data_IF_162450922661
#
_entry.id   IF_162450922661
#
_cell.length_a   1.000
_cell.length_b   1.000
_cell.length_c   1.000
_cell.angle_alpha   90.00
_cell.angle_beta   90.00
_cell.angle_gamma   90.00
#
_symmetry.space_group_name_H-M   'P 1'
#
loop_
_entity.id
_entity.type
_entity.pdbx_description
1 polymer ?
#
# COMPACT_ATOMS: atom_id res chain seq x y z
N UNK A 1 9.34 -44.35 65.14
CA UNK A 1 9.37 -42.40 64.92
C UNK A 1 9.67 -41.93 64.18
N UNK A 2 9.62 -41.77 62.89
CA UNK A 2 9.88 -40.64 62.07
C UNK A 2 8.73 -40.44 60.83
N UNK A 3 8.72 -39.27 60.63
CA UNK A 3 7.08 -38.86 59.43
C UNK A 3 7.70 -38.78 58.22
N UNK A 4 7.08 -39.17 57.27
CA UNK A 4 6.93 -38.86 55.83
C UNK A 4 5.96 -37.65 55.27
N UNK A 5 6.31 -36.82 56.02
CA UNK A 5 5.09 -35.63 54.95
C UNK A 5 5.32 -35.68 53.55
N UNK A 6 4.25 -36.03 53.16
CA UNK A 6 4.02 -36.00 51.41
C UNK A 6 3.60 -34.26 51.51
N UNK A 7 4.29 -33.39 51.04
CA UNK A 7 4.43 -32.16 50.44
C UNK A 7 3.48 -32.49 49.38
N UNK A 8 1.57 -32.32 49.48
CA UNK A 8 1.11 -32.00 48.45
C UNK A 8 1.05 -30.47 47.53
N UNK A 9 1.43 -30.58 46.11
CA UNK A 9 1.13 -29.48 45.52
C UNK A 9 0.07 -27.82 46.15
N UNK A 10 1.12 -27.28 46.67
CA UNK A 10 -0.23 -26.63 47.29
C UNK A 10 -1.00 -25.72 45.94
N UNK A 11 -2.38 -25.44 46.22
CA UNK A 11 -2.99 -24.86 45.14
C UNK A 11 -2.64 -23.67 44.47
N UNK A 12 -1.85 -22.75 45.09
CA UNK A 12 -1.10 -21.83 44.99
C UNK A 12 0.03 -21.92 43.35
N UNK A 13 0.62 -22.59 43.75
CA UNK A 13 1.59 -23.36 42.09
C UNK A 13 0.96 -24.00 41.39
N UNK A 14 -0.11 -24.87 41.48
CA UNK A 14 -1.48 -24.71 39.70
C UNK A 14 -1.87 -23.36 39.70
N UNK A 15 -2.20 -22.57 40.49
CA UNK A 15 -2.82 -21.09 39.79
C UNK A 15 -1.83 -20.54 39.41
N UNK A 16 -0.47 -20.51 39.57
CA UNK A 16 1.04 -19.67 39.46
C UNK A 16 1.23 -20.31 37.55
N UNK A 17 0.63 -21.56 37.73
CA UNK A 17 1.25 -22.27 36.56
C UNK A 17 0.78 -22.24 35.37
N UNK A 18 -0.99 -21.97 35.93
CA UNK A 18 -1.93 -21.65 34.58
C UNK A 18 -1.62 -19.83 34.59
N UNK A 19 -1.49 -19.50 35.44
CA UNK A 19 -1.09 -17.90 35.12
C UNK A 19 0.15 -18.00 34.13
N UNK A 20 1.44 -18.71 34.60
CA UNK A 20 2.27 -18.70 33.72
C UNK A 20 1.75 -19.29 32.04
N UNK A 21 1.50 -20.00 32.46
CA UNK A 21 1.11 -20.71 30.92
C UNK A 21 -0.16 -19.33 29.92
N UNK A 22 -0.77 -19.30 30.64
CA UNK A 22 -1.38 -17.44 29.82
C UNK A 22 -0.69 -16.53 29.36
N UNK A 23 -0.04 -16.17 30.33
CA UNK A 23 1.16 -15.55 29.97
C UNK A 23 1.86 -15.68 28.88
N UNK A 24 2.28 -17.00 28.48
CA UNK A 24 2.69 -17.45 27.06
C UNK A 24 1.90 -17.87 25.81
N UNK A 25 0.98 -17.67 26.47
CA UNK A 25 -0.15 -17.60 25.45
C UNK A 25 -0.24 -16.40 24.79
N UNK A 26 -0.12 -15.22 25.45
CA UNK A 26 -0.58 -13.91 25.28
C UNK A 26 0.77 -13.35 24.40
N UNK A 27 2.18 -13.65 25.29
CA UNK A 27 3.59 -13.74 24.53
C UNK A 27 3.51 -14.45 22.72
N UNK A 28 2.98 -15.60 22.77
CA UNK A 28 2.54 -15.52 21.14
C UNK A 28 1.87 -15.37 20.35
N UNK A 29 0.64 -14.67 21.11
CA UNK A 29 -0.47 -14.04 20.46
C UNK A 29 0.28 -12.54 20.16
N UNK A 30 0.68 -11.79 20.83
CA UNK A 30 1.48 -10.58 20.28
C UNK A 30 2.20 -11.01 19.21
N UNK A 31 3.06 -11.93 19.60
CA UNK A 31 4.40 -11.96 18.66
C UNK A 31 3.65 -12.30 17.04
N UNK A 32 2.68 -13.14 17.29
CA UNK A 32 1.37 -13.20 15.61
C UNK A 32 1.44 -11.98 14.70
N UNK A 33 0.83 -11.14 15.95
CA UNK A 33 0.83 -9.95 15.48
C UNK A 33 1.53 -8.71 14.63
N UNK A 34 3.05 -9.14 15.27
CA UNK A 34 4.08 -8.46 15.06
C UNK A 34 3.78 -7.80 13.60
N UNK A 35 3.90 -8.91 12.60
CA UNK A 35 3.69 -8.01 11.13
C UNK A 35 2.22 -8.21 10.51
N UNK A 36 2.02 -7.38 9.73
CA UNK A 36 1.26 -7.22 8.91
C UNK A 36 0.82 -8.52 7.95
N UNK A 37 -0.19 -9.05 7.37
CA UNK A 37 -0.76 -9.63 7.07
C UNK A 37 0.14 -10.33 5.30
N UNK A 38 0.54 -9.14 4.93
CA UNK A 38 1.21 -8.99 3.38
C UNK A 38 2.87 -9.30 3.87
N UNK A 39 3.39 -9.15 5.12
CA UNK A 39 4.44 -9.27 5.44
C UNK A 39 4.87 -10.33 5.59
N UNK A 40 3.86 -10.64 6.41
CA UNK A 40 4.22 -12.35 7.10
C UNK A 40 4.21 -13.38 5.33
N UNK A 41 3.20 -13.22 4.59
CA UNK A 41 3.11 -13.93 3.32
C UNK A 41 4.84 -13.52 2.51
N UNK A 42 5.44 -12.43 2.33
CA UNK A 42 6.64 -11.71 2.34
C UNK A 42 7.65 -12.49 2.90
N UNK A 43 8.00 -12.71 3.56
CA UNK A 43 8.91 -13.29 5.10
C UNK A 43 8.79 -14.90 4.59
N UNK A 44 7.65 -15.41 4.21
CA UNK A 44 7.21 -17.01 4.26
C UNK A 44 7.96 -17.12 2.91
N UNK A 45 8.20 -16.60 1.69
CA UNK A 45 8.78 -16.53 0.27
C UNK A 45 10.57 -16.30 0.61
N UNK A 46 10.46 -15.28 1.30
CA UNK A 46 11.71 -15.12 1.91
C UNK A 46 12.81 -16.24 2.36
N UNK A 47 12.09 -16.64 3.56
CA UNK A 47 12.30 -17.87 3.72
C UNK A 47 12.47 -18.63 3.06
N UNK A 48 11.61 -19.66 2.35
CA UNK A 48 11.68 -20.32 1.24
C UNK A 48 13.24 -20.67 0.70
N UNK A 49 13.31 -19.63 0.23
CA UNK A 49 14.16 -19.04 -0.48
C UNK A 49 15.66 -19.18 -0.16
N UNK A 50 15.77 -18.44 1.29
CA UNK A 50 17.49 -18.53 1.61
C UNK A 50 17.47 -19.67 2.36
N UNK A 51 16.90 -20.59 2.32
CA UNK A 51 16.62 -22.17 3.05
C UNK A 51 16.77 -23.27 2.36
N UNK A 52 16.13 -22.69 0.40
CA UNK A 52 16.59 -23.77 -0.38
C UNK A 52 18.13 -23.26 -1.02
N UNK A 53 19.08 -21.89 -1.05
CA UNK A 53 19.91 -21.68 -0.76
C UNK A 53 20.86 -22.09 -0.03
N UNK A 54 20.81 -22.52 1.68
CA UNK A 54 21.68 -23.32 2.24
C UNK A 54 21.53 -24.71 1.98
N UNK A 55 20.48 -24.96 2.19
CA UNK A 55 20.51 -26.78 1.23
C UNK A 55 21.31 -26.71 0.12
N UNK A 56 21.47 -25.88 -0.58
CA UNK A 56 21.79 -26.25 -2.10
C UNK A 56 23.47 -26.19 -1.88
N UNK A 57 23.56 -25.84 -1.03
CA UNK A 57 25.40 -25.30 -0.81
C UNK A 57 26.01 -26.33 0.56
N UNK A 58 25.39 -27.09 0.96
CA UNK A 58 24.98 -27.93 2.69
C UNK A 58 25.67 -26.59 3.38
N UNK A 59 25.04 -25.38 3.89
CA UNK A 59 25.82 -24.48 4.91
C UNK A 59 24.63 -24.25 5.77
N UNK A 60 24.89 -23.80 7.02
CA UNK A 60 24.11 -23.06 8.02
C UNK A 60 23.25 -22.38 7.95
N UNK A 61 21.92 -22.13 8.14
CA UNK A 61 20.82 -20.83 8.21
C UNK A 61 21.55 -19.86 8.66
N UNK A 62 21.73 -20.24 10.19
CA UNK A 62 22.50 -18.80 11.37
C UNK A 62 23.17 -20.15 12.13
N UNK A 63 24.37 -19.03 12.71
CA UNK A 63 24.89 -18.26 11.96
C UNK A 63 25.35 -18.18 10.71
N UNK A 64 25.37 -17.03 9.91
CA UNK A 64 26.18 -16.99 8.89
C UNK A 64 26.96 -16.40 8.31
N UNK A 65 28.03 -16.67 7.89
CA UNK A 65 29.10 -16.30 7.51
C UNK A 65 29.25 -15.04 6.57
N UNK A 66 30.06 -14.05 6.26
CA UNK A 66 29.97 -12.62 5.69
C UNK A 66 29.82 -13.63 4.08
N UNK A 67 31.33 -14.17 3.84
CA UNK A 67 31.14 -14.78 3.07
C UNK A 67 29.52 -15.29 2.24
N UNK A 68 28.82 -15.95 2.95
CA UNK A 68 27.74 -16.83 2.59
C UNK A 68 26.49 -16.21 2.31
N UNK A 69 26.84 -14.77 3.20
CA UNK A 69 25.54 -13.89 2.69
C UNK A 69 26.18 -13.17 1.57
N UNK A 70 26.87 -13.04 1.49
CA UNK A 70 27.50 -12.08 -0.45
C UNK A 70 27.37 -13.32 -1.39
N UNK A 71 27.43 -14.31 -0.97
CA UNK A 71 27.34 -15.64 -1.98
C UNK A 71 25.25 -15.63 -2.70
N UNK A 72 24.90 -15.38 -1.34
CA UNK A 72 23.54 -15.19 -1.52
C UNK A 72 22.85 -14.01 -2.20
N UNK A 73 23.77 -12.75 -1.66
CA UNK A 73 23.24 -11.66 -2.60
C UNK A 73 23.60 -12.09 -3.59
N UNK A 74 24.38 -12.68 -4.32
CA UNK A 74 24.82 -12.91 -5.76
C UNK A 74 24.55 -13.76 -6.34
N UNK A 75 23.65 -14.49 -5.47
CA UNK A 75 22.83 -15.77 -5.97
C UNK A 75 20.89 -15.21 -6.29
N UNK A 76 20.62 -14.46 -5.44
CA UNK A 76 19.62 -13.42 -5.58
C UNK A 76 19.89 -12.67 -6.98
N UNK A 77 20.73 -11.85 -7.05
CA UNK A 77 20.94 -10.44 -8.08
C UNK A 77 20.51 -11.41 -9.30
N UNK A 78 21.04 -12.67 -9.58
CA UNK A 78 20.80 -13.55 -11.34
C UNK A 78 19.67 -13.25 -11.36
N UNK A 79 18.44 -13.55 -10.17
CA UNK A 79 16.95 -13.39 -10.83
C UNK A 79 16.16 -12.14 -10.35
N UNK A 80 16.38 -11.58 -9.54
CA UNK A 80 15.85 -10.37 -8.67
C UNK A 80 16.60 -8.56 -9.22
N UNK A 81 15.83 -7.93 -9.17
CA UNK A 81 16.32 -6.30 -9.15
C UNK A 81 16.90 -6.10 -7.78
N UNK A 82 18.32 -5.14 -7.97
CA UNK A 82 19.04 -4.54 -6.68
C UNK A 82 18.24 -4.65 -5.62
N UNK A 83 17.04 -4.08 -5.78
CA UNK A 83 15.98 -3.16 -4.76
C UNK A 83 15.51 -5.25 -4.04
N UNK A 84 15.19 -5.44 -4.96
CA UNK A 84 14.44 -6.92 -4.32
C UNK A 84 15.73 -7.86 -3.66
N UNK A 85 16.78 -7.60 -4.04
CA UNK A 85 18.04 -8.34 -3.32
C UNK A 85 17.72 -7.81 -1.87
N UNK A 86 17.82 -6.55 -1.47
CA UNK A 86 18.19 -5.76 -0.38
C UNK A 86 16.57 -6.59 0.46
N UNK A 87 16.15 -6.31 0.04
CA UNK A 87 14.82 -7.13 0.76
C UNK A 87 14.52 -8.70 1.04
N UNK A 88 15.08 -9.45 0.21
CA UNK A 88 15.32 -10.85 1.01
C UNK A 88 16.37 -10.69 1.99
N UNK A 89 17.69 -9.95 1.88
CA UNK A 89 18.66 -10.46 2.62
C UNK A 89 17.68 -9.74 4.26
N UNK A 90 17.33 -8.77 4.22
CA UNK A 90 16.40 -8.34 4.90
C UNK A 90 15.92 -9.50 6.62
N UNK A 91 15.15 -10.45 5.63
CA UNK A 91 15.10 -11.74 5.99
C UNK A 91 15.83 -12.25 6.57
N UNK A 92 17.06 -12.74 6.37
CA UNK A 92 18.46 -13.25 6.87
C UNK A 92 18.44 -12.27 8.19
N UNK A 93 18.89 -10.82 8.45
CA UNK A 93 19.19 -10.35 9.41
C UNK A 93 17.68 -10.45 10.38
N UNK A 94 16.74 -10.85 10.09
CA UNK A 94 15.81 -10.98 11.04
C UNK A 94 15.82 -12.18 11.64
N UNK A 95 15.91 -13.50 10.35
CA UNK A 95 16.19 -15.01 11.20
C UNK A 95 17.18 -14.79 12.57
N UNK A 96 18.69 -14.12 12.02
CA UNK A 96 19.64 -14.31 13.09
C UNK A 96 19.33 -13.30 14.12
N UNK A 97 18.55 -12.78 14.34
CA UNK A 97 17.83 -11.58 15.75
C UNK A 97 17.00 -12.92 16.23
N UNK A 98 16.28 -13.18 15.83
CA UNK A 98 15.05 -14.50 16.45
C UNK A 98 15.44 -15.76 16.92
N UNK A 99 17.28 -15.96 16.20
CA UNK A 99 17.85 -17.06 16.36
C UNK A 99 18.66 -16.73 18.17
N UNK A 100 18.93 -15.50 18.51
CA UNK A 100 19.66 -14.76 19.30
C UNK A 100 20.73 -14.25 18.33
N UNK A 101 21.32 -14.49 17.47
CA UNK A 101 22.93 -13.88 16.65
C UNK A 101 22.74 -12.71 16.43
N UNK A 102 23.86 -12.15 16.18
CA UNK A 102 24.17 -10.92 15.80
C UNK A 102 23.38 -10.89 13.95
N UNK A 103 23.58 -9.08 13.97
CA UNK A 103 22.56 -9.58 12.79
C UNK A 103 24.10 -9.15 11.20
N UNK A 104 23.92 -10.13 10.89
CA UNK A 104 25.41 -10.17 9.70
C UNK A 104 25.00 -9.38 8.85
N UNK A 105 23.95 -8.16 8.67
CA UNK A 105 23.90 -7.08 7.45
C UNK A 105 24.98 -5.95 7.85
N UNK A 106 24.79 -6.09 9.43
CA UNK A 106 25.26 -4.74 10.15
C UNK A 106 26.48 -4.71 9.51
N UNK A 107 26.97 -3.42 9.70
CA UNK A 107 28.76 -3.33 10.03
C UNK A 107 29.37 -4.15 9.22
N UNK A 108 28.69 -4.40 7.87
CA UNK A 108 29.32 -5.68 6.98
C UNK A 108 30.04 -4.71 5.08
N UNK A 109 31.12 -4.48 5.20
CA UNK A 109 31.40 -3.75 4.17
C UNK A 109 31.81 -4.61 2.60
N UNK A 110 32.00 -5.79 2.94
CA UNK A 110 32.21 -6.57 2.23
C UNK A 110 30.70 -6.73 1.33
N UNK A 111 29.79 -7.47 2.39
CA UNK A 111 28.12 -7.14 1.82
C UNK A 111 28.07 -5.94 1.16
N UNK A 112 28.32 -4.70 1.70
CA UNK A 112 28.15 -3.19 1.13
C UNK A 112 28.44 -3.18 -0.38
N UNK A 113 29.72 -3.68 -0.53
CA UNK A 113 30.51 -3.59 -1.77
C UNK A 113 30.03 -4.37 -2.83
N UNK A 114 29.67 -5.38 -2.48
CA UNK A 114 28.98 -6.67 -2.95
C UNK A 114 27.64 -5.58 -3.81
N UNK A 115 27.09 -5.60 -2.82
CA UNK A 115 25.32 -4.55 -3.40
C UNK A 115 25.55 -3.54 -3.94
N UNK A 116 26.65 -2.70 -4.00
CA UNK A 116 27.02 -1.62 -4.84
C UNK A 116 27.34 -1.91 -6.10
N UNK A 117 28.28 -3.40 -6.10
CA UNK A 117 28.55 -4.31 -7.89
C UNK A 117 27.26 -4.19 -8.26
N UNK A 118 26.03 -5.17 -7.74
CA UNK A 118 25.32 -5.39 -8.13
C UNK A 118 24.57 -4.48 -8.68
N UNK A 119 24.14 -3.49 -7.38
CA UNK A 119 23.09 -2.15 -8.24
C UNK A 119 23.93 -1.48 -9.54
N UNK A 120 25.35 -1.24 -9.90
CA UNK A 120 26.08 -1.09 -11.04
C UNK A 120 26.13 -1.84 -12.44
N UNK A 121 26.06 -3.22 -12.06
CA UNK A 121 26.08 -4.18 -12.77
C UNK A 121 24.70 -4.35 -13.77
N UNK A 122 23.95 -4.28 -12.76
CA UNK A 122 22.13 -4.28 -12.73
C UNK A 122 21.53 -3.39 -12.54
N UNK A 123 21.78 -2.17 -12.62
CA UNK A 123 20.99 -1.10 -12.35
C UNK A 123 19.93 -0.50 -13.42
N UNK A 124 18.93 -1.40 -13.79
CA UNK A 124 17.81 -0.92 -14.65
C UNK A 124 16.98 0.10 -13.63
N UNK A 125 17.11 1.01 -13.68
CA UNK A 125 15.96 1.94 -12.88
C UNK A 125 14.22 1.32 -12.92
N UNK A 126 13.88 1.21 -11.90
CA UNK A 126 12.52 0.38 -11.88
C UNK A 126 11.44 1.33 -12.43
N UNK A 127 10.97 1.06 -13.70
CA UNK A 127 10.37 1.93 -14.76
C UNK A 127 9.09 2.06 -13.47
N UNK A 128 8.42 3.29 -13.33
CA UNK A 128 7.12 3.79 -12.67
C UNK A 128 6.37 3.68 -13.50
N UNK A 129 5.34 3.09 -12.84
CA UNK A 129 3.89 3.29 -13.39
C UNK A 129 3.74 4.56 -14.17
N UNK A 130 2.78 5.23 -15.08
CA UNK A 130 2.72 6.11 -15.61
C UNK A 130 1.60 6.84 -14.52
N UNK A 131 1.48 8.09 -14.61
CA UNK A 131 0.35 8.52 -14.09
C UNK A 131 -1.22 9.03 -14.73
N UNK A 132 -2.11 8.74 -14.14
CA UNK A 132 -3.44 8.42 -15.00
C UNK A 132 -3.56 10.28 -15.09
N UNK A 133 -3.67 10.46 -16.20
CA UNK A 133 -3.70 11.97 -16.11
C UNK A 133 -5.41 12.69 -16.33
N UNK A 134 -5.56 14.03 -16.44
CA UNK A 134 -7.05 14.80 -16.72
C UNK A 134 -7.81 13.72 -17.55
N UNK A 135 -6.99 13.75 -18.75
CA UNK A 135 -7.00 13.50 -19.98
C UNK A 135 -7.69 11.83 -19.86
N UNK A 136 -6.91 11.42 -19.41
CA UNK A 136 -7.18 9.49 -19.62
C UNK A 136 -8.42 10.08 -19.02
N UNK A 137 -9.11 10.47 -17.60
CA UNK A 137 -9.78 10.31 -17.09
C UNK A 137 -11.10 10.44 -17.50
N UNK A 138 -11.00 12.26 -18.89
CA UNK A 138 -12.29 12.20 -19.04
C UNK A 138 -12.27 11.35 -20.72
N UNK A 139 -11.21 10.65 -21.28
CA UNK A 139 -11.50 9.65 -22.15
C UNK A 139 -12.06 8.47 -21.31
N UNK A 140 -12.10 7.87 -20.42
CA UNK A 140 -12.37 6.97 -19.66
C UNK A 140 -13.88 7.48 -19.39
N UNK A 141 -14.48 8.31 -18.85
CA UNK A 141 -15.90 9.02 -18.53
C UNK A 141 -16.71 8.88 -19.72
N UNK A 142 -16.18 9.33 -20.96
CA UNK A 142 -16.57 9.45 -22.45
C UNK A 142 -16.94 8.30 -23.02
N UNK A 143 -16.78 6.75 -22.20
CA UNK A 143 -17.10 5.28 -22.69
C UNK A 143 -17.75 4.61 -21.88
N UNK A 144 -18.31 5.78 -20.14
CA UNK A 144 -19.05 5.43 -19.59
C UNK A 144 -20.33 5.06 -19.15
N UNK A 145 -21.48 4.11 -19.08
CA UNK A 145 -22.42 4.21 -19.25
C UNK A 145 -22.52 4.88 -17.59
N UNK A 146 -22.78 5.72 -17.10
CA UNK A 146 -23.43 6.12 -15.72
C UNK A 146 -24.56 5.98 -15.09
N UNK A 147 -25.26 4.91 -15.69
CA UNK A 147 -26.88 4.66 -15.33
C UNK A 147 -26.18 2.87 -14.93
N UNK A 148 -25.59 2.64 -14.97
CA UNK A 148 -24.96 0.89 -14.96
C UNK A 148 -24.37 1.39 -13.63
N UNK A 149 -24.47 0.74 -12.40
CA UNK A 149 -24.39 0.79 -11.01
C UNK A 149 -22.37 0.27 -10.78
N UNK A 150 -22.25 -0.51 -11.55
CA UNK A 150 -21.08 -0.79 -11.75
C UNK A 150 -19.96 -0.26 -12.16
N UNK A 151 -20.00 0.59 -13.93
CA UNK A 151 -19.32 1.80 -14.18
C UNK A 151 -19.65 2.39 -13.94
N UNK A 152 -20.66 3.37 -12.43
CA UNK A 152 -20.64 4.12 -12.21
C UNK A 152 -20.10 4.08 -10.54
N UNK A 153 -19.79 3.01 -9.70
CA UNK A 153 -19.24 3.10 -8.83
C UNK A 153 -17.63 2.93 -9.16
N UNK A 154 -17.09 2.31 -10.50
CA UNK A 154 -15.75 2.51 -10.99
C UNK A 154 -15.36 3.39 -11.51
N UNK A 155 -16.42 4.53 -11.48
CA UNK A 155 -15.99 6.16 -11.81
C UNK A 155 -15.76 6.62 -10.46
N UNK A 156 -16.72 6.65 -9.85
CA UNK A 156 -16.25 6.97 -8.47
C UNK A 156 -14.91 6.24 -7.64
N UNK A 157 -14.64 5.49 -7.49
CA UNK A 157 -13.16 4.88 -7.44
C UNK A 157 -12.48 5.93 -8.14
N UNK A 158 -12.34 6.07 -9.07
CA UNK A 158 -11.11 6.28 -9.92
C UNK A 158 -11.21 7.52 -9.28
N UNK A 159 -12.55 8.67 -9.82
CA UNK A 159 -11.93 10.05 -9.00
C UNK A 159 -11.39 10.46 -7.82
N UNK A 160 -12.10 9.11 -6.38
CA UNK A 160 -11.58 9.39 -5.07
C UNK A 160 -10.05 8.80 -5.24
N UNK A 161 -9.72 7.67 -5.74
CA UNK A 161 -8.37 7.70 -5.76
C UNK A 161 -7.15 8.75 -6.52
N UNK A 162 -8.14 9.22 -7.30
CA UNK A 162 -7.02 10.37 -8.35
C UNK A 162 -6.86 11.62 -7.15
N UNK A 163 -8.16 12.43 -6.71
CA UNK A 163 -8.10 13.59 -5.84
C UNK A 163 -7.98 13.21 -4.68
N UNK A 164 -8.17 12.08 -3.94
CA UNK A 164 -8.02 11.52 -2.67
C UNK A 164 -6.65 10.71 -2.21
N UNK A 165 -5.88 10.86 -3.34
CA UNK A 165 -4.34 10.52 -3.42
C UNK A 165 -4.14 8.56 -3.30
N UNK A 166 -5.66 8.03 -2.30
CA UNK A 166 -5.41 6.94 -2.40
C UNK A 166 -4.63 5.66 -2.63
N UNK A 167 -4.32 5.09 -1.90
CA UNK A 167 -3.52 3.69 -2.07
C UNK A 167 -4.59 2.51 -2.52
N UNK A 168 -4.74 1.83 -3.45
CA UNK A 168 -5.56 0.88 -3.92
C UNK A 168 -6.05 -0.02 -2.48
N UNK A 169 -5.25 0.00 -1.49
CA UNK A 169 -5.30 -0.80 -0.46
C UNK A 169 -6.88 -0.08 0.83
N UNK A 170 -7.04 0.86 0.19
CA UNK A 170 -8.06 1.56 1.37
C UNK A 170 -9.22 1.28 0.62
N UNK A 171 -9.23 0.98 -0.64
CA UNK A 171 -10.80 1.38 -1.30
C UNK A 171 -11.23 -0.11 -1.90
N UNK A 172 -10.04 -1.04 -2.51
CA UNK A 172 -10.64 -2.33 -2.98
C UNK A 172 -9.38 -3.71 -2.78
N UNK A 173 -10.22 -4.70 -2.26
CA UNK A 173 -9.82 -5.82 -1.35
C UNK A 173 -9.60 -6.75 -2.47
N UNK A 174 -8.42 -7.14 -2.20
CA UNK A 174 -7.95 -8.72 -3.43
C UNK A 174 -9.09 -9.59 -3.52
N UNK A 175 -9.93 -10.05 -2.57
CA UNK A 175 -11.01 -10.82 -2.43
C UNK A 175 -12.05 -10.43 -1.76
N UNK A 176 -13.36 -10.75 -2.11
CA UNK A 176 -14.73 -11.02 -1.56
C UNK A 176 -14.47 -10.95 0.27
N UNK A 177 -13.60 -12.24 0.52
CA UNK A 177 -13.36 -12.44 1.84
C UNK A 177 -12.46 -11.96 1.98
N UNK A 178 -11.42 -10.84 2.06
CA UNK A 178 -10.11 -10.18 2.44
C UNK A 178 -10.94 -8.80 2.77
N UNK A 179 -12.31 -8.09 2.42
CA UNK A 179 -12.92 -7.07 2.92
C UNK A 179 -13.53 -7.23 4.15
N UNK A 180 -12.49 -5.79 5.58
CA UNK A 180 -13.28 -5.89 6.23
C UNK A 180 -13.69 -4.21 6.22
N UNK A 181 -14.55 -4.52 7.25
CA UNK A 181 -15.46 -2.60 7.37
C UNK A 181 -14.58 -1.80 8.58
N UNK A 182 -13.51 -2.70 9.12
CA UNK A 182 -12.15 -1.64 9.90
C UNK A 182 -10.89 -1.56 8.78
N UNK A 183 -11.13 -1.84 7.71
CA UNK A 183 -9.72 -1.83 7.46
C UNK A 183 -9.69 -1.17 5.71
N UNK A 184 -11.16 -1.21 5.06
CA UNK A 184 -11.43 -0.82 4.08
C UNK A 184 -12.45 0.51 4.16
N UNK A 185 -12.65 1.50 3.41
CA UNK A 185 -13.33 2.70 3.28
C UNK A 185 -15.01 2.08 3.34
N UNK A 186 -15.75 2.16 3.75
CA UNK A 186 -16.91 2.26 3.94
C UNK A 186 -18.20 3.30 3.84
N UNK A 187 -19.43 2.83 3.37
CA UNK A 187 -20.46 4.35 2.99
C UNK A 187 -20.25 5.49 4.18
N UNK A 188 -19.79 4.78 5.73
CA UNK A 188 -19.94 5.24 6.67
C UNK A 188 -18.71 6.76 6.85
N UNK A 189 -17.86 5.95 6.28
CA UNK A 189 -16.96 6.62 6.13
C UNK A 189 -17.07 8.02 5.09
N UNK A 190 -17.77 8.47 4.51
CA UNK A 190 -18.15 9.73 3.83
C UNK A 190 -19.35 9.93 4.13
N UNK A 191 -18.66 11.70 4.40
CA UNK A 191 -19.63 12.53 4.86
C UNK A 191 -20.02 13.73 3.92
N UNK A 192 -21.47 14.14 3.19
CA UNK A 192 -21.68 15.02 2.71
C UNK A 192 -21.62 16.21 3.48
N UNK A 193 -20.93 17.46 3.25
CA UNK A 193 -21.13 18.55 3.73
C UNK A 193 -21.00 19.46 3.06
N UNK A 194 -21.46 20.55 2.72
CA UNK A 194 -21.90 21.89 2.19
C UNK A 194 -21.57 21.48 0.50
N UNK A 195 -20.88 21.73 -0.02
CA UNK A 195 -20.01 21.93 -1.53
C UNK A 195 -19.13 20.91 -1.28
N UNK A 196 -19.02 19.50 -0.83
CA UNK A 196 -18.17 18.48 -0.66
C UNK A 196 -18.60 17.33 -0.20
N UNK A 197 -17.44 16.07 -0.09
CA UNK A 197 -17.77 15.01 0.85
C UNK A 197 -16.15 15.26 1.53
N UNK A 198 -16.61 14.64 2.77
CA UNK A 198 -15.45 14.13 3.82
C UNK A 198 -15.40 13.02 3.87
N UNK A 199 -14.01 12.19 3.91
CA UNK A 199 -13.62 10.48 3.83
C UNK A 199 -12.67 10.52 5.23
N UNK A 200 -12.86 9.91 5.95
CA UNK A 200 -12.76 9.63 7.01
C UNK A 200 -11.97 8.12 7.34
N UNK A 201 -10.69 8.09 7.18
CA UNK A 201 -9.40 7.39 7.08
C UNK A 201 -8.90 6.73 8.22
N UNK A 202 -9.49 5.47 8.61
CA UNK A 202 -9.38 5.01 10.21
C UNK A 202 -8.07 4.08 9.49
N UNK A 203 -7.87 3.61 8.86
CA UNK A 203 -6.78 2.40 8.75
C UNK A 203 -5.82 2.80 6.57
N UNK A 204 -4.70 2.05 7.06
CA UNK A 204 -3.46 2.47 6.41
C UNK A 204 -2.42 1.90 6.55
N UNK A 205 -1.22 2.01 5.01
CA UNK A 205 -0.02 1.54 5.60
C UNK A 205 0.24 2.33 7.18
N UNK A 206 0.33 3.14 7.08
CA UNK A 206 1.03 4.55 7.97
C UNK A 206 0.37 4.72 9.18
N UNK A 207 -1.29 3.59 9.18
CA UNK A 207 -1.91 3.89 10.55
C UNK A 207 -2.63 2.67 11.08
N UNK A 208 -1.57 1.97 11.61
CA UNK A 208 -2.02 0.03 11.46
C UNK A 208 -2.07 -0.39 12.46
N UNK A 209 -1.68 0.55 13.58
CA UNK A 209 -2.22 0.28 15.05
C UNK A 209 -3.58 1.92 15.78
N UNK A 210 -4.19 2.14 14.59
CA UNK A 210 -5.23 2.61 15.03
C UNK A 210 -4.96 4.27 15.71
N UNK A 211 -3.71 4.68 15.32
CA UNK A 211 -3.61 5.62 16.19
C UNK A 211 -4.00 6.80 16.32
N UNK A 212 -4.08 7.47 14.91
CA UNK A 212 -5.19 8.64 14.69
C UNK A 212 -5.92 8.42 12.97
N UNK A 213 -6.91 9.53 13.21
CA UNK A 213 -7.72 9.17 12.21
C UNK A 213 -7.24 10.47 11.31
N UNK A 214 -7.15 10.53 9.64
CA UNK A 214 -7.24 11.24 8.25
C UNK A 214 -8.15 11.54 8.03
N UNK A 215 -9.06 13.06 8.35
CA UNK A 215 -9.91 13.30 6.96
C UNK A 215 -9.41 14.02 5.95
N UNK A 216 -10.12 13.20 4.80
CA UNK A 216 -10.09 14.08 3.21
C UNK A 216 -10.86 14.32 2.81
N UNK A 217 -10.74 15.81 2.84
CA UNK A 217 -12.09 17.08 1.84
C UNK A 217 -11.48 16.34 0.58
N UNK A 218 -12.55 16.59 -0.18
CA UNK A 218 -13.19 15.96 -1.61
C UNK A 218 -14.07 17.42 -1.70
N UNK A 219 -13.52 18.39 -3.13
CA UNK A 219 -14.22 19.09 -2.89
C UNK A 219 -15.64 19.02 -4.49
N UNK A 220 -16.11 19.71 -4.38
CA UNK A 220 -17.66 19.41 -5.63
C UNK A 220 -17.02 20.65 -6.51
N UNK A 221 -16.78 19.94 -8.26
CA UNK A 221 -16.42 20.89 -9.12
C UNK A 221 -18.01 20.90 -10.00
N UNK A 222 -18.27 22.00 -9.77
CA UNK A 222 -19.86 22.16 -10.51
C UNK A 222 -19.79 21.67 -12.04
N UNK A 223 -20.61 21.27 -12.47
CA UNK A 223 -21.14 21.21 -13.86
C UNK A 223 -19.44 20.34 -14.68
N UNK A 224 -18.49 19.80 -14.13
CA UNK A 224 -17.74 18.84 -14.54
C UNK A 224 -18.15 17.24 -14.43
N UNK A 225 -17.59 16.86 -14.97
CA UNK A 225 -17.84 15.37 -15.43
C UNK A 225 -16.26 14.38 -14.64
N UNK A 226 -15.81 15.14 -14.09
CA UNK A 226 -14.30 15.00 -13.58
C UNK A 226 -15.00 15.58 -11.79
N UNK A 227 -15.98 15.79 -11.70
CA UNK A 227 -16.53 16.38 -10.05
C UNK A 227 -16.65 14.73 -9.03
N UNK A 228 -15.35 14.79 -8.22
CA UNK A 228 -15.52 13.83 -7.16
C UNK A 228 -16.72 13.05 -6.69
N UNK A 229 -17.13 14.93 -5.94
CA UNK A 229 -18.69 14.61 -5.20
C UNK A 229 -20.18 13.91 -6.19
N UNK A 230 -20.38 14.35 -7.29
CA UNK A 230 -20.85 13.94 -8.04
C UNK A 230 -20.79 12.60 -8.53
N UNK A 231 -19.70 12.02 -8.67
CA UNK A 231 -19.40 10.52 -8.68
C UNK A 231 -19.70 9.73 -7.68
N UNK A 232 -19.17 10.21 -6.50
CA UNK A 232 -19.64 9.33 -4.92
C UNK A 232 -21.08 9.78 -4.94
N UNK A 233 -21.88 10.74 -4.69
CA UNK A 233 -23.01 10.63 -4.88
C UNK A 233 -23.91 9.60 -5.83
N UNK A 234 -23.91 9.50 -6.82
CA UNK A 234 -24.38 8.53 -8.31
C UNK A 234 -24.05 6.89 -7.51
N UNK A 235 -22.62 6.71 -7.45
CA UNK A 235 -22.61 5.24 -7.40
C UNK A 235 -23.24 5.33 -6.02
N UNK A 236 -23.27 6.04 -5.03
CA UNK A 236 -24.30 6.05 -3.58
C UNK A 236 -25.91 5.77 -4.03
N UNK A 237 -26.15 6.17 -4.97
CA UNK A 237 -27.92 6.25 -5.10
C UNK A 237 -27.81 5.06 -6.02
N UNK A 238 -27.07 4.64 -6.93
CA UNK A 238 -26.97 2.69 -7.34
C UNK A 238 -27.14 2.13 -7.20
N UNK A 239 -26.71 1.87 -5.53
CA UNK A 239 -26.53 0.68 -5.05
C UNK A 239 -27.73 0.85 -3.58
N UNK A 240 -28.97 0.46 -3.72
CA UNK A 240 -30.06 0.43 -3.10
C UNK A 240 -29.35 -0.86 -1.69
N UNK A 241 -30.23 -0.23 -0.67
CA UNK A 241 -30.07 -1.12 0.75
C UNK A 241 -28.64 -1.62 1.12
N UNK A 242 -27.44 -0.88 0.01
CA UNK A 242 -26.15 -0.79 0.76
C UNK A 242 -25.87 -0.47 2.45
N UNK A 243 -25.52 -1.02 3.80
CA UNK A 243 -25.59 -0.44 4.93
C UNK A 243 -24.33 0.30 4.96
N UNK A 244 -24.27 0.77 5.95
CA UNK A 244 -23.52 1.86 6.59
C UNK A 244 -21.62 1.23 6.62
N UNK A 245 -21.74 0.18 7.03
CA UNK A 245 -20.80 -1.24 7.04
C UNK A 245 -20.09 -1.36 5.87
N UNK A 246 -20.84 -1.67 4.62
CA UNK A 246 -20.73 -2.40 3.25
C UNK A 246 -19.28 -1.17 2.22
N UNK A 247 -18.98 -1.86 2.10
CA UNK A 247 -17.88 -0.94 0.90
C UNK A 247 -18.09 0.11 0.45
N UNK A 248 -17.38 1.51 0.51
CA UNK A 248 -18.21 2.50 -0.08
C UNK A 248 -18.38 2.00 -1.34
N UNK A 249 -18.11 1.45 -2.20
CA UNK A 249 -18.09 1.77 -4.10
C UNK A 249 -18.27 -0.04 -4.06
N UNK A 250 -19.10 -0.77 -3.74
CA UNK A 250 -20.05 -1.53 -4.21
C UNK A 250 -20.94 -1.21 -4.92
N UNK A 251 -21.34 -2.53 -6.06
CA UNK A 251 -21.92 -2.28 -7.14
C UNK A 251 -23.01 -3.19 -7.17
N UNK A 252 -24.47 -2.73 -8.01
CA UNK A 252 -25.67 -3.56 -7.82
C UNK A 252 -25.40 -5.11 -9.08
N UNK A 253 -25.29 -5.95 -8.44
CA UNK A 253 -25.26 -7.43 -8.94
C UNK A 253 -27.04 -7.55 -9.81
N UNK A 254 -27.45 -7.28 -11.06
CA UNK A 254 -28.74 -7.37 -11.32
C UNK A 254 -28.94 -8.64 -11.91
N UNK A 255 -28.18 -9.56 -11.77
CA UNK A 255 -28.49 -10.95 -11.81
C UNK A 255 -29.01 -11.89 -10.44
N UNK A 256 -28.00 -11.22 -9.48
CA UNK A 256 -28.44 -11.62 -8.32
C UNK A 256 -29.36 -10.94 -7.25
N UNK A 257 -30.17 -10.08 -7.64
CA UNK A 257 -30.27 -8.68 -6.78
C UNK A 257 -29.66 -8.10 -5.26
N UNK A 258 -28.38 -8.43 -5.67
CA UNK A 258 -27.63 -8.32 -4.52
C UNK A 258 -26.56 -7.22 -4.68
N UNK A 259 -26.05 -6.59 -3.69
CA UNK A 259 -24.77 -5.89 -3.41
C UNK A 259 -23.62 -6.73 -3.68
N UNK A 260 -22.62 -6.21 -4.53
CA UNK A 260 -21.11 -6.72 -4.21
C UNK A 260 -20.01 -5.94 -3.93
N UNK A 261 -18.84 -6.63 -3.30
CA UNK A 261 -17.56 -5.63 -2.95
C UNK A 261 -17.20 -5.84 -4.34
N UNK A 262 -16.56 -4.41 -4.67
CA UNK A 262 -15.79 -4.32 -5.91
C UNK A 262 -14.25 -4.49 -5.68
N UNK A 263 -13.48 -5.06 -6.14
CA UNK A 263 -12.45 -6.13 -6.22
C UNK A 263 -11.40 -5.78 -6.79
N UNK A 264 -10.06 -5.55 -6.65
CA UNK A 264 -9.04 -4.90 -7.05
C UNK A 264 -8.55 -5.53 -8.94
N UNK A 265 -9.15 -6.50 -8.83
CA UNK A 265 -8.51 -7.94 -10.16
C UNK A 265 -9.68 -6.87 -11.24
N UNK A 266 -11.43 -6.97 -10.46
CA UNK A 266 -11.92 -6.22 -11.53
C UNK A 266 -11.78 -5.02 -11.65
N UNK A 267 -11.39 -3.93 -10.92
CA UNK A 267 -11.46 -2.45 -11.05
C UNK A 267 -9.95 -2.46 -12.22
N UNK A 268 -8.71 -3.39 -12.01
CA UNK A 268 -8.08 -3.09 -13.26
C UNK A 268 -8.55 -3.77 -14.46
N UNK A 269 -9.52 -5.37 -14.14
CA UNK A 269 -9.79 -4.99 -15.89
C UNK A 269 -10.40 -4.15 -16.71
N UNK A 270 -11.33 -3.59 -15.82
CA UNK A 270 -12.04 -2.62 -16.54
C UNK A 270 -11.07 -1.36 -16.85
N UNK A 271 -10.01 -1.03 -16.06
CA UNK A 271 -9.42 -0.09 -16.91
C UNK A 271 -8.28 -0.19 -17.59
N UNK A 272 -7.61 -1.25 -17.97
CA UNK A 272 -6.83 -1.71 -18.83
C UNK A 272 -8.05 -1.76 -20.35
N UNK A 273 -9.06 -2.44 -19.71
CA UNK A 273 -9.73 -2.41 -21.33
C UNK A 273 -10.41 -0.74 -21.91
N UNK A 274 -10.43 0.55 -20.90
CA UNK A 274 -10.58 1.21 -21.53
C UNK A 274 -9.19 2.32 -21.55
N UNK A 275 -8.26 2.02 -20.89
CA UNK A 275 -6.35 2.28 -21.38
C UNK A 275 -6.43 1.83 -22.58
N UNK A 276 -6.53 0.28 -22.99
CA UNK A 276 -6.21 -0.08 -24.60
C UNK A 276 -6.99 0.32 -25.51
N UNK A 277 -7.94 1.14 -25.18
CA UNK A 277 -9.08 1.66 -25.69
C UNK A 277 -8.82 3.01 -26.81
N UNK A 278 -8.16 3.74 -25.78
CA UNK A 278 -7.28 4.70 -26.17
C UNK A 278 -6.15 4.59 -26.81
N UNK A 279 -5.40 3.60 -27.32
CA UNK A 279 -4.22 3.39 -27.51
C UNK A 279 -3.17 3.19 -26.52
N UNK A 280 -2.98 3.22 -25.12
CA UNK A 280 -2.08 3.27 -24.23
C UNK A 280 -1.94 1.84 -24.26
N UNK A 281 -0.92 1.97 -24.02
CA UNK A 281 -0.34 0.53 -23.14
C UNK A 281 -0.47 0.50 -21.60
N UNK A 282 -1.76 -0.28 -21.29
CA UNK A 282 -2.27 -0.66 -20.34
C UNK A 282 -1.25 -1.29 -18.85
N UNK A 283 -0.11 -2.10 -19.58
CA UNK A 283 1.13 -2.36 -18.93
C UNK A 283 1.32 -1.79 -18.12
N UNK A 284 1.73 -0.49 -18.37
CA UNK A 284 2.27 0.78 -17.67
C UNK A 284 2.17 1.42 -16.72
N UNK A 285 0.36 1.12 -16.86
CA UNK A 285 -0.23 1.62 -15.66
C UNK A 285 -0.54 0.63 -14.47
N UNK A 286 -1.10 1.32 -13.86
CA UNK A 286 -1.39 0.47 -12.33
C UNK A 286 -1.91 0.78 -10.72
N UNK A 287 -1.99 0.12 -9.83
CA UNK A 287 -2.64 0.85 -9.03
C UNK A 287 -2.19 2.23 -8.24
N UNK A 288 -0.71 2.09 -8.76
CA UNK A 288 -0.17 3.79 -7.94
C UNK A 288 -0.47 4.67 -9.04
N UNK A 289 -0.89 4.42 -10.55
CA UNK A 289 -1.22 5.68 -11.28
C UNK A 289 -2.12 6.92 -11.16
N UNK A 290 -3.03 6.40 -10.23
CA UNK A 290 -3.79 7.34 -9.65
C UNK A 290 -3.30 8.35 -8.71
N UNK A 291 -2.60 7.42 -7.75
CA UNK A 291 -1.91 8.42 -6.67
C UNK A 291 -0.99 9.25 -7.33
N UNK A 292 -0.06 8.69 -8.36
CA UNK A 292 0.97 9.55 -9.07
C UNK A 292 0.15 10.43 -9.72
N UNK A 293 -0.79 10.36 -10.66
CA UNK A 293 -2.01 11.38 -11.23
C UNK A 293 -2.05 12.52 -10.59
N UNK A 294 -2.77 12.18 -9.44
CA UNK A 294 -3.66 13.29 -8.25
C UNK A 294 -2.28 13.64 -8.15
N UNK A 295 -1.54 13.54 -7.44
CA UNK A 295 -0.13 14.21 -6.92
C UNK A 295 0.93 15.20 -8.01
N UNK A 296 0.93 14.34 -9.16
CA UNK A 296 1.32 15.85 -10.12
C UNK A 296 0.37 16.51 -10.22
N UNK A 297 -1.13 16.50 -10.64
CA UNK A 297 -1.99 17.43 -11.18
C UNK A 297 -2.19 18.35 -9.80
N UNK A 298 -2.31 17.76 -9.24
CA UNK A 298 -2.31 19.03 -7.42
C UNK A 298 -1.01 19.67 -7.47
N UNK A 299 0.44 19.18 -7.64
CA UNK A 299 1.49 19.93 -7.70
C UNK A 299 1.07 20.90 -9.29
N UNK A 300 1.20 20.62 -10.34
CA UNK A 300 0.40 21.59 -11.16
C UNK A 300 -0.58 22.12 -11.32
N UNK A 301 -1.21 22.37 -10.21
CA UNK A 301 -2.29 23.40 -10.26
C UNK A 301 -1.94 24.37 -8.84
N UNK A 302 -0.58 24.12 -8.26
CA UNK A 302 0.01 24.87 -7.50
C UNK A 302 0.02 24.73 -5.91
N UNK A 303 -0.64 23.37 -5.77
CA UNK A 303 -0.83 23.04 -4.36
C UNK A 303 0.79 22.50 -3.36
N UNK A 304 1.08 23.52 -2.40
CA UNK A 304 1.91 23.18 -1.39
C UNK A 304 2.16 21.60 -1.13
N UNK A 305 3.62 21.38 -1.46
CA UNK A 305 4.27 19.98 -1.09
C UNK A 305 3.84 19.27 -0.19
N UNK A 306 3.43 19.92 1.27
CA UNK A 306 3.45 19.48 2.18
C UNK A 306 1.76 19.33 2.58
N UNK A 307 1.13 20.09 2.21
CA UNK A 307 -0.36 19.95 1.96
C UNK A 307 -0.50 18.69 0.74
N UNK A 308 -0.14 17.87 -0.11
CA UNK A 308 0.32 16.90 -1.19
C UNK A 308 0.67 16.15 0.11
N UNK A 309 1.72 16.12 0.92
CA UNK A 309 2.24 15.47 1.58
C UNK A 309 1.40 14.53 2.39
N UNK A 310 0.37 15.53 3.17
CA UNK A 310 -0.69 15.56 4.26
C UNK A 310 -1.78 14.55 3.61
N UNK A 311 -2.29 14.89 2.98
CA UNK A 311 -3.71 14.44 1.65
C UNK A 311 -3.29 12.90 1.50
N UNK A 312 -1.95 12.37 0.76
CA UNK A 312 -1.44 11.46 0.81
C UNK A 312 -1.35 10.18 1.72
N UNK A 313 -1.37 11.14 3.07
CA UNK A 313 -0.70 10.30 4.05
C UNK A 313 0.72 9.46 4.04
N UNK A 314 1.95 10.52 3.23
CA UNK A 314 3.13 10.12 3.35
C UNK A 314 3.73 11.04 4.40
N UNK A 315 4.54 9.65 5.32
CA UNK A 315 5.69 10.03 6.43
C UNK A 315 7.11 10.61 6.08
N UNK A 316 7.41 10.64 4.70
CA UNK A 316 8.95 10.42 4.31
C UNK A 316 8.93 11.22 2.92
N UNK A 317 9.78 11.14 2.42
CA UNK A 317 10.37 11.59 1.05
C UNK A 317 10.16 10.84 -0.20
N UNK A 318 9.22 9.46 0.49
CA UNK A 318 8.25 8.56 -0.88
C UNK A 318 7.58 9.10 -1.85
N UNK A 319 7.30 10.50 -0.69
CA UNK A 319 6.48 11.44 -1.74
C UNK A 319 7.25 12.02 -3.16
N UNK A 320 7.81 12.38 -3.40
CA UNK A 320 8.78 12.73 -4.79
C UNK A 320 9.13 11.54 -5.34
N UNK A 321 8.95 10.06 -5.20
CA UNK A 321 9.05 9.00 -6.04
C UNK A 321 7.44 9.26 -6.91
N UNK A 322 6.27 9.71 -6.00
CA UNK A 322 5.39 9.73 -6.80
C UNK A 322 4.40 11.33 -7.67
N UNK A 323 6.04 11.99 -7.27
CA UNK A 323 5.36 13.57 -8.64
C UNK A 323 6.62 13.29 -9.97
N UNK A 324 6.13 13.36 -10.18
CA UNK A 324 6.64 13.45 -11.67
C UNK A 324 6.73 14.73 -12.10
N UNK A 325 7.81 15.51 -12.02
CA UNK A 325 7.87 16.88 -12.36
C UNK A 325 7.63 17.16 -14.23
N UNK A 326 6.52 17.63 -14.40
CA UNK A 326 6.50 17.66 -15.90
C UNK A 326 7.29 18.66 -16.22
N UNK A 327 7.54 18.97 -17.22
CA UNK A 327 8.44 19.97 -18.05
C UNK A 327 7.86 21.42 -17.82
N UNK A 328 6.52 21.26 -18.21
CA UNK A 328 5.35 22.72 -17.69
C UNK A 328 5.78 23.03 -15.90
N UNK A 329 6.16 22.45 -15.07
CA UNK A 329 6.71 22.98 -13.97
C UNK A 329 8.52 23.18 -13.85
N UNK A 330 9.12 22.64 -14.53
CA UNK A 330 10.43 22.73 -14.91
C UNK A 330 10.53 24.55 -15.28
N UNK A 331 9.41 24.56 -16.48
CA UNK A 331 9.51 25.58 -17.05
C UNK A 331 9.19 26.78 -16.10
N UNK A 332 8.09 26.59 -15.30
CA UNK A 332 7.32 27.53 -14.39
C UNK A 332 8.56 27.88 -13.27
N UNK A 333 9.34 27.35 -12.94
CA UNK A 333 10.50 27.66 -12.14
C UNK A 333 11.48 28.51 -12.73
N UNK A 334 11.89 27.94 -14.28
CA UNK A 334 12.98 28.74 -14.97
C UNK A 334 12.15 30.30 -15.32
N UNK A 335 10.65 30.54 -15.54
CA UNK A 335 9.79 31.47 -15.60
C UNK A 335 10.00 32.69 -14.65
N UNK A 336 9.83 31.96 -13.17
CA UNK A 336 10.18 32.50 -12.06
C UNK A 336 11.51 33.52 -11.62
N UNK A 337 12.76 32.05 -11.97
CA UNK A 337 13.58 32.66 -11.64
C UNK A 337 13.72 34.02 -13.01
N UNK A 338 13.81 34.10 -14.02
CA UNK A 338 13.88 34.52 -14.49
C UNK A 338 12.88 36.13 -14.34
N UNK A 339 12.02 36.00 -13.93
CA UNK A 339 11.17 36.77 -13.61
C UNK A 339 11.51 37.99 -12.60
N UNK A 340 12.46 36.88 -11.05
CA UNK A 340 12.96 37.58 -9.83
C UNK A 340 14.01 38.25 -10.92
N UNK A 341 14.70 38.20 -11.97
CA UNK A 341 16.22 38.97 -12.33
C UNK A 341 15.38 40.49 -13.26
N UNK A 342 14.42 40.05 -13.72
CA UNK A 342 13.63 41.11 -14.23
C UNK A 342 13.13 42.64 -13.17
N UNK A 343 13.17 41.92 -11.87
CA UNK A 343 12.65 42.77 -10.43
C UNK A 343 14.03 43.42 -10.24
N UNK A 344 14.95 43.17 -10.13
CA UNK A 344 16.13 43.19 -10.05
C UNK A 344 17.03 44.14 -10.61
N UNK A 345 16.44 44.17 -12.00
CA UNK A 345 16.87 44.92 -13.22
C UNK A 345 16.14 46.36 -13.05
#
# INVERSE_FOLDING_TARGET
TQNELFLRPTRTNDITRDFASSLLADVQFYREATYAVNTRKAYRTHRKVYLQFCHMLDIQPAPADCIHICMYAAYLARFLLPQSVCVYLNFVGLLHREMGFPNPLLDNWFLSSVLKGIKRSKGIPPVPKLPITVDILSFIHSQLNLLDSKQASFWALCLVSFFGLFRKSHLLPVSQREFSPVTFLTRSDFTFVGSGVHIKVRWSKTIQFGQRTVTIPLVAIPSSHLCPVSAVSRAFSLTPGALPSDQAFCWRDSHLGSNRIFIYRDFMRILQAHLSRSGLSHRQYGSHSFRRGGATFALEAGVPLDSIAIMGDWKSDAMYLYLHMPLSQRLHAQRSISSHISTLT
#
